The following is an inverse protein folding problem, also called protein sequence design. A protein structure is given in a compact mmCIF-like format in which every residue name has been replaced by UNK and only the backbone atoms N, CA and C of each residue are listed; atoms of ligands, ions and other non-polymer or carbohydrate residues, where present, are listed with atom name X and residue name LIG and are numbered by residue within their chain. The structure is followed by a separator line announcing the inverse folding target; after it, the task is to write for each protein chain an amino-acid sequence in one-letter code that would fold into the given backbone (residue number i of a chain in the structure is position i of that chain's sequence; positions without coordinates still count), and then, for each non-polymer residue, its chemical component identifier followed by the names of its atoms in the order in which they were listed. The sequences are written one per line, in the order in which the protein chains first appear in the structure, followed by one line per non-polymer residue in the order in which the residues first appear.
data_IF_897454691200
#
_entry.id   IF_897454691200
#
_cell.length_a   1.000
_cell.length_b   1.000
_cell.length_c   1.000
_cell.angle_alpha   90.00
_cell.angle_beta   90.00
_cell.angle_gamma   90.00
#
_symmetry.space_group_name_H-M   'P 1'
#
loop_
_entity.id
_entity.type
_entity.pdbx_description
1 polymer ?
#
# COMPACT_ATOMS: atom_id res chain seq x y z
N UNK A 1 35.51 -33.37 21.68
CA UNK A 1 34.84 -32.77 20.77
C UNK A 1 35.14 -31.52 19.74
N UNK A 2 34.84 -32.29 18.25
CA UNK A 2 34.93 -31.37 17.07
C UNK A 2 33.80 -30.05 17.14
N UNK A 3 34.49 -29.44 17.12
CA UNK A 3 33.23 -27.84 16.83
C UNK A 3 33.25 -27.42 15.42
N UNK A 4 32.90 -28.15 14.81
CA UNK A 4 32.27 -27.16 13.41
C UNK A 4 32.03 -26.13 13.03
N UNK A 5 32.95 -25.03 12.45
CA UNK A 5 31.98 -23.94 12.64
C UNK A 5 30.65 -23.62 11.25
N UNK A 6 29.54 -23.02 12.08
CA UNK A 6 28.75 -23.26 10.79
C UNK A 6 29.10 -21.75 9.88
N UNK A 7 29.00 -22.75 8.21
CA UNK A 7 29.40 -21.90 7.19
C UNK A 7 28.49 -20.43 7.33
N UNK A 8 29.30 -19.15 7.25
CA UNK A 8 28.71 -17.95 7.41
C UNK A 8 28.16 -17.22 6.18
N UNK A 9 27.08 -18.05 5.38
CA UNK A 9 26.43 -17.66 4.27
C UNK A 9 24.98 -16.65 5.22
N UNK A 10 25.31 -15.37 4.40
CA UNK A 10 24.11 -14.99 4.98
C UNK A 10 22.86 -15.69 4.46
N UNK A 11 21.80 -15.69 5.02
CA UNK A 11 20.71 -16.80 5.02
C UNK A 11 19.78 -16.34 4.03
N UNK A 12 19.84 -16.41 2.85
CA UNK A 12 18.39 -16.02 1.82
C UNK A 12 17.31 -15.66 2.53
N UNK A 13 16.18 -14.53 2.26
CA UNK A 13 14.94 -14.73 3.21
C UNK A 13 14.30 -16.31 3.30
N UNK A 14 13.58 -16.44 3.84
CA UNK A 14 13.12 -17.87 3.30
C UNK A 14 11.85 -17.58 2.36
N UNK A 15 11.40 -19.06 1.96
CA UNK A 15 9.87 -19.00 1.17
C UNK A 15 8.63 -17.99 2.03
N UNK A 16 8.00 -17.77 1.33
CA UNK A 16 7.04 -17.00 1.85
C UNK A 16 5.82 -17.70 2.73
N UNK A 17 5.36 -18.80 1.41
CA UNK A 17 4.42 -20.00 2.32
C UNK A 17 5.00 -20.73 2.80
N UNK A 18 4.29 -21.33 4.02
CA UNK A 18 5.35 -22.34 5.05
C UNK A 18 5.11 -23.63 4.20
N UNK A 19 5.83 -24.76 5.15
CA UNK A 19 6.08 -25.95 4.31
C UNK A 19 6.49 -26.85 5.43
N UNK A 20 6.58 -28.57 5.45
CA UNK A 20 7.10 -28.86 6.36
C UNK A 20 8.74 -28.96 7.28
N UNK A 21 9.22 -28.26 6.08
CA UNK A 21 10.54 -27.73 5.85
C UNK A 21 10.47 -26.33 6.21
N UNK A 22 10.03 -25.69 6.13
CA UNK A 22 9.83 -24.00 6.22
C UNK A 22 8.54 -23.68 7.14
N UNK A 23 8.95 -24.04 8.20
CA UNK A 23 7.76 -23.54 9.08
C UNK A 23 8.88 -22.00 10.03
N UNK A 24 7.89 -21.54 11.02
CA UNK A 24 8.47 -20.85 11.82
C UNK A 24 8.78 -21.19 13.29
N UNK A 25 10.36 -20.94 12.74
CA UNK A 25 11.04 -21.86 14.37
C UNK A 25 10.14 -21.19 16.00
N UNK A 26 10.36 -22.73 16.36
CA UNK A 26 9.56 -22.89 17.43
C UNK A 26 9.51 -21.22 18.83
N UNK A 27 10.71 -20.90 18.61
CA UNK A 27 11.32 -20.07 19.89
C UNK A 27 10.38 -18.48 19.25
N UNK A 28 9.86 -18.19 18.25
CA UNK A 28 9.38 -17.22 17.54
C UNK A 28 7.66 -17.04 18.39
N UNK A 29 7.73 -16.80 18.98
CA UNK A 29 6.79 -16.27 19.84
C UNK A 29 5.82 -15.11 20.49
N UNK A 30 4.95 -14.95 20.58
CA UNK A 30 4.18 -13.45 20.37
C UNK A 30 4.80 -12.95 21.61
N UNK A 31 5.22 -13.57 22.62
CA UNK A 31 5.68 -12.49 23.89
C UNK A 31 7.15 -11.84 23.72
N UNK A 32 7.57 -13.13 23.18
CA UNK A 32 9.22 -12.45 22.97
C UNK A 32 9.04 -11.18 21.42
N UNK A 33 8.54 -11.34 20.78
CA UNK A 33 8.49 -10.76 19.44
C UNK A 33 7.49 -9.19 20.01
N UNK A 34 6.87 -9.20 20.59
CA UNK A 34 6.14 -7.76 21.55
C UNK A 34 7.13 -7.14 22.02
N UNK A 35 8.17 -8.49 23.05
CA UNK A 35 9.42 -7.64 23.86
C UNK A 35 10.74 -7.14 22.74
N UNK A 36 10.79 -7.63 21.72
CA UNK A 36 11.83 -7.03 20.95
C UNK A 36 10.89 -5.81 20.42
N UNK A 37 9.98 -5.56 19.82
CA UNK A 37 9.43 -4.41 19.69
C UNK A 37 9.25 -3.34 20.62
N UNK A 38 8.91 -3.37 21.67
CA UNK A 38 9.33 -2.82 23.25
C UNK A 38 10.54 -2.57 23.61
N UNK A 39 11.60 -3.12 22.75
CA UNK A 39 13.33 -2.74 23.02
C UNK A 39 13.60 -1.55 22.08
N UNK A 40 12.83 -2.00 20.73
CA UNK A 40 13.09 -1.21 19.82
C UNK A 40 12.23 0.33 19.82
N UNK A 41 11.04 0.28 20.33
CA UNK A 41 9.93 1.45 20.60
C UNK A 41 9.12 1.41 22.37
N UNK A 42 10.23 2.05 22.91
CA UNK A 42 9.24 1.82 24.33
C UNK A 42 7.80 2.70 24.49
N UNK A 43 7.35 3.58 23.65
CA UNK A 43 6.11 4.17 23.54
C UNK A 43 4.72 3.55 22.66
N UNK A 44 4.84 1.87 22.48
CA UNK A 44 3.90 1.13 22.05
C UNK A 44 2.38 1.50 22.11
N UNK A 45 1.68 2.20 21.38
CA UNK A 45 0.61 2.11 21.68
C UNK A 45 -0.39 0.75 22.23
N UNK A 46 -0.99 0.96 23.24
CA UNK A 46 -1.69 -0.23 23.81
C UNK A 46 -2.54 -1.10 23.00
N UNK A 47 -3.19 -0.58 21.88
CA UNK A 47 -4.09 -1.22 21.21
C UNK A 47 -3.17 -1.89 20.19
N UNK A 48 -1.96 -2.09 20.47
CA UNK A 48 -0.95 -2.54 19.61
C UNK A 48 -0.60 -3.75 20.21
N UNK A 49 -1.12 -4.41 21.78
CA UNK A 49 -0.65 -4.97 22.50
C UNK A 49 -0.80 -6.39 21.95
N UNK A 50 -1.64 -6.34 21.39
CA UNK A 50 -1.92 -8.00 20.41
C UNK A 50 -1.18 -8.42 19.45
N UNK A 51 -0.62 -6.88 18.73
CA UNK A 51 -0.15 -7.32 17.25
C UNK A 51 0.81 -8.93 16.77
N UNK A 52 1.56 -9.27 17.47
CA UNK A 52 2.26 -10.45 17.18
C UNK A 52 1.68 -11.76 17.39
N UNK A 53 0.38 -11.88 18.54
CA UNK A 53 -0.53 -12.59 18.11
C UNK A 53 -1.35 -13.03 17.04
N UNK A 54 -1.66 -11.76 16.65
CA UNK A 54 -2.36 -11.99 15.54
C UNK A 54 -1.81 -12.50 14.09
N UNK A 55 -0.10 -11.54 14.26
CA UNK A 55 0.37 -12.38 13.12
C UNK A 55 0.79 -13.54 12.88
N UNK A 56 0.64 -14.13 14.32
CA UNK A 56 0.96 -15.92 14.65
C UNK A 56 -0.51 -16.45 14.21
N UNK A 57 -1.37 -15.96 14.58
CA UNK A 57 -2.72 -16.69 14.09
C UNK A 57 -3.37 -16.85 13.43
N UNK A 58 -3.05 -15.35 12.38
CA UNK A 58 -3.29 -15.37 11.10
C UNK A 58 -2.72 -16.12 9.77
N UNK A 59 -1.67 -15.86 10.48
CA UNK A 59 -0.02 -16.62 9.76
C UNK A 59 -0.45 -18.42 9.73
N UNK A 60 -0.57 -18.80 11.06
CA UNK A 60 -0.68 -20.12 11.35
C UNK A 60 -2.22 -20.72 10.48
N UNK A 61 -3.00 -19.45 10.65
CA UNK A 61 -4.47 -20.04 9.56
C UNK A 61 -3.92 -20.00 7.97
N UNK A 62 -3.45 -19.04 7.63
CA UNK A 62 -3.02 -18.64 5.85
C UNK A 62 -1.68 -19.56 5.38
N UNK A 63 -1.08 -19.98 6.05
CA UNK A 63 0.21 -21.00 5.84
C UNK A 63 1.41 -20.12 5.57
N UNK A 64 1.59 -18.88 6.17
CA UNK A 64 2.64 -17.49 5.87
C UNK A 64 3.48 -18.04 6.53
N UNK A 65 4.93 -17.84 6.92
CA UNK A 65 6.25 -17.22 7.15
C UNK A 65 5.95 -16.25 7.82
N UNK A 66 5.08 -15.90 9.01
CA UNK A 66 4.40 -14.71 9.90
C UNK A 66 5.66 -14.04 10.23
N UNK A 67 6.43 -14.64 11.17
CA UNK A 67 7.48 -13.94 11.55
C UNK A 67 8.28 -13.19 10.59
N UNK A 68 8.55 -13.07 9.47
CA UNK A 68 9.13 -12.22 8.22
C UNK A 68 8.06 -10.78 7.83
N UNK A 69 7.18 -11.46 7.88
CA UNK A 69 5.72 -9.99 7.67
C UNK A 69 6.04 -9.66 9.47
N UNK A 70 6.41 -9.73 10.35
CA UNK A 70 6.37 -9.14 11.80
C UNK A 70 7.90 -7.92 11.72
N UNK A 71 8.53 -8.90 11.29
CA UNK A 71 9.99 -7.83 10.57
C UNK A 71 9.70 -7.43 9.84
N UNK A 72 9.16 -7.14 8.61
CA UNK A 72 8.51 -6.48 7.34
C UNK A 72 7.73 -5.29 8.01
N UNK A 73 6.95 -5.69 9.00
CA UNK A 73 6.12 -4.74 9.85
C UNK A 73 6.87 -3.39 10.90
N UNK A 74 7.97 -4.55 11.23
CA UNK A 74 9.01 -3.20 12.21
C UNK A 74 9.71 -2.47 10.98
N UNK A 75 9.58 -2.70 9.87
CA UNK A 75 10.48 -1.53 9.29
C UNK A 75 9.99 -0.66 8.46
N UNK A 76 8.09 -1.24 7.69
CA UNK A 76 7.27 -0.80 7.09
C UNK A 76 6.87 1.01 7.88
N UNK A 77 6.86 0.16 9.69
CA UNK A 77 6.00 0.90 10.51
C UNK A 77 7.02 1.96 11.04
N UNK A 78 8.20 1.98 11.27
CA UNK A 78 9.30 2.45 12.29
C UNK A 78 9.05 1.67 13.22
N UNK A 79 9.20 0.39 13.79
CA UNK A 79 8.61 -0.06 15.27
C UNK A 79 7.48 -0.01 15.72
N UNK A 80 5.83 0.47 14.59
CA UNK A 80 4.87 1.14 14.85
C UNK A 80 4.80 2.68 15.41
N UNK A 81 5.69 3.22 14.91
CA UNK A 81 6.32 4.78 15.34
C UNK A 81 5.47 5.92 14.21
N UNK A 82 4.94 5.10 13.32
CA UNK A 82 4.29 5.76 12.23
C UNK A 82 4.78 7.05 11.94
N UNK A 83 6.00 7.74 11.19
CA UNK A 83 6.83 8.55 11.00
C UNK A 83 6.59 8.70 9.30
N UNK A 84 6.05 8.52 8.67
CA UNK A 84 5.22 8.51 7.25
C UNK A 84 3.75 8.90 7.08
N UNK A 85 3.47 8.53 5.91
CA UNK A 85 2.30 9.17 5.90
C UNK A 85 1.09 8.11 6.34
N UNK A 86 1.48 7.15 6.17
CA UNK A 86 0.73 6.15 7.45
C UNK A 86 0.44 6.71 8.78
N UNK A 87 -0.51 7.02 8.97
CA UNK A 87 -0.97 6.85 10.63
C UNK A 87 -1.62 6.22 11.10
N UNK A 88 -0.66 5.52 12.82
CA UNK A 88 -1.10 4.79 13.86
C UNK A 88 -2.38 4.14 13.28
N UNK A 89 -3.40 5.05 13.73
CA UNK A 89 -5.08 4.43 14.15
C UNK A 89 -5.59 3.94 12.75
N UNK A 90 -4.86 3.85 11.46
CA UNK A 90 -5.01 3.26 10.29
C UNK A 90 -4.96 1.41 10.09
N UNK A 91 -4.08 1.34 11.37
CA UNK A 91 -3.66 -0.56 11.52
C UNK A 91 -2.84 -0.35 10.11
N UNK A 92 -2.44 0.27 9.16
CA UNK A 92 -1.68 -0.41 7.76
C UNK A 92 -0.38 -0.81 8.39
N UNK A 93 -0.15 -1.86 8.35
CA UNK A 93 0.55 -2.51 8.94
C UNK A 93 2.15 -2.59 7.54
N UNK A 94 1.85 -2.28 6.32
CA UNK A 94 2.56 -2.52 5.11
C UNK A 94 2.57 -1.60 4.21
N UNK A 95 2.10 -0.30 4.38
CA UNK A 95 1.95 1.01 3.56
C UNK A 95 0.80 0.55 2.47
N UNK A 96 -0.10 -0.24 2.44
CA UNK A 96 -0.65 -0.39 1.41
C UNK A 96 -2.02 0.95 0.72
N UNK A 97 -1.64 1.22 -0.18
CA UNK A 97 -1.95 2.35 -1.14
C UNK A 97 -1.76 3.68 -1.00
N UNK A 98 -0.43 3.60 0.30
CA UNK A 98 0.59 5.11 0.42
C UNK A 98 1.30 5.12 -0.82
N UNK A 99 1.50 6.85 -1.17
CA UNK A 99 2.31 6.79 -2.56
C UNK A 99 3.28 7.75 -2.02
N UNK A 100 3.78 7.64 -1.03
CA UNK A 100 4.30 9.14 -0.40
C UNK A 100 3.43 10.73 -0.36
N UNK A 101 3.83 11.38 -0.21
CA UNK A 101 3.89 13.14 -0.87
C UNK A 101 2.27 13.42 0.09
N UNK A 102 2.26 12.50 1.41
CA UNK A 102 0.90 12.59 2.22
C UNK A 102 -0.44 12.16 1.88
N UNK A 103 -0.04 11.22 0.86
CA UNK A 103 -1.14 10.29 0.48
C UNK A 103 -1.33 9.00 1.55
N UNK A 104 -2.24 8.98 2.67
CA UNK A 104 -2.30 7.79 3.26
C UNK A 104 -2.53 6.44 3.38
N UNK A 105 -2.88 6.08 2.25
CA UNK A 105 -3.09 4.75 1.95
C UNK A 105 -4.42 4.59 2.88
N UNK A 106 -4.68 2.55 2.70
CA UNK A 106 -5.67 2.03 2.93
C UNK A 106 -5.71 2.21 4.78
N UNK A 107 -7.41 2.19 5.34
CA UNK A 107 -7.03 1.98 6.50
C UNK A 107 -8.03 0.65 6.96
N UNK A 108 -7.35 0.25 8.30
CA UNK A 108 -8.24 -1.59 8.25
C UNK A 108 -9.24 -0.87 9.75
N UNK A 109 -10.12 -1.44 10.25
CA UNK A 109 -11.06 -1.14 11.34
C UNK A 109 -10.24 -1.59 12.12
N UNK A 110 -9.56 -2.70 12.81
CA UNK A 110 -8.35 -3.24 13.81
C UNK A 110 -7.27 -3.52 13.40
N UNK A 111 -6.43 -4.37 13.96
CA UNK A 111 -5.34 -4.68 14.35
C UNK A 111 -5.31 -6.37 13.36
N UNK A 112 -6.11 -7.12 13.95
CA UNK A 112 -6.44 -7.96 13.27
C UNK A 112 -6.52 -8.35 11.75
N UNK A 113 -7.21 -6.87 10.99
CA UNK A 113 -7.88 -6.97 9.93
C UNK A 113 -6.75 -6.39 9.13
N UNK A 114 -5.87 -5.33 9.63
CA UNK A 114 -4.37 -4.94 9.51
C UNK A 114 -3.36 -5.45 8.86
N UNK A 115 -3.27 -6.59 10.17
CA UNK A 115 -2.14 -8.12 10.16
C UNK A 115 -2.95 -8.85 8.93
N UNK A 116 -4.80 -8.98 8.57
CA UNK A 116 -4.79 -9.88 7.40
C UNK A 116 -4.40 -8.99 6.24
N UNK A 117 -4.80 -7.80 5.89
CA UNK A 117 -4.42 -7.06 4.91
C UNK A 117 -2.55 -7.37 4.39
N UNK A 118 -1.73 -7.30 5.48
CA UNK A 118 -0.19 -7.30 5.18
C UNK A 118 -0.51 -9.19 4.32
N UNK A 119 -0.64 -10.11 5.30
CA UNK A 119 -0.54 -11.21 5.24
C UNK A 119 -0.79 -11.60 4.18
N UNK A 120 -2.49 -11.18 3.60
CA UNK A 120 -3.12 -11.41 2.03
C UNK A 120 -1.96 -10.96 1.07
N UNK A 121 -1.33 -9.51 1.35
CA UNK A 121 -1.10 -8.83 0.45
C UNK A 121 0.56 -9.56 0.02
N UNK A 122 0.96 -10.30 1.03
CA UNK A 122 2.34 -11.41 0.79
C UNK A 122 2.00 -12.44 -0.35
N UNK A 123 0.90 -13.20 0.52
CA UNK A 123 0.47 -14.27 -0.36
C UNK A 123 0.14 -14.69 -1.45
N UNK A 124 -0.48 -12.88 -1.91
CA UNK A 124 -0.66 -12.25 -3.58
C UNK A 124 0.97 -12.58 -4.56
N UNK A 125 1.58 -11.62 -3.93
CA UNK A 125 3.35 -11.70 -4.32
C UNK A 125 3.39 -13.13 -4.23
N UNK A 126 3.51 -14.17 -3.18
CA UNK A 126 4.11 -15.60 -3.69
C UNK A 126 3.33 -16.52 -4.75
N UNK A 127 2.21 -15.58 -5.52
CA UNK A 127 1.47 -15.98 -6.69
C UNK A 127 0.47 -17.36 -5.98
N UNK A 128 -0.43 -16.72 -4.70
CA UNK A 128 -1.66 -17.59 -4.56
C UNK A 128 -2.86 -16.36 -4.76
N UNK A 129 -4.13 -17.05 -5.31
CA UNK A 129 -5.03 -16.31 -5.46
C UNK A 129 -5.86 -16.45 -4.30
N UNK A 130 -6.53 -15.26 -4.32
CA UNK A 130 -7.42 -14.43 -3.07
C UNK A 130 -8.41 -14.60 -3.58
N UNK A 131 -9.98 -15.06 -2.46
CA UNK A 131 -10.73 -14.93 -3.23
C UNK A 131 -11.65 -13.66 -2.50
N UNK A 132 -11.48 -13.45 -1.20
CA UNK A 132 -11.75 -12.15 -0.53
C UNK A 132 -10.66 -11.55 0.11
N UNK A 133 -9.64 -10.47 -0.60
CA UNK A 133 -8.81 -10.11 -0.44
C UNK A 133 -9.27 -8.90 0.90
N UNK A 134 -9.01 -8.43 1.77
CA UNK A 134 -9.49 -7.37 2.97
C UNK A 134 -8.85 -5.89 2.12
N UNK A 135 -7.86 -5.91 1.52
CA UNK A 135 -7.56 -4.48 1.62
C UNK A 135 -7.58 -4.28 -0.56
N UNK A 136 -8.44 -3.32 -0.61
CA UNK A 136 -8.53 -2.98 -2.14
C UNK A 136 -7.23 -2.70 -3.02
N UNK A 137 -6.42 -2.55 -2.57
CA UNK A 137 -4.73 -2.78 -3.43
C UNK A 137 -4.49 -4.45 -4.06
N UNK A 138 -5.12 -5.01 -2.54
CA UNK A 138 -4.99 -6.57 -3.00
C UNK A 138 -5.86 -7.14 -4.13
N UNK A 139 -7.06 -6.37 -3.96
CA UNK A 139 -7.72 -6.86 -5.17
C UNK A 139 -7.49 -6.42 -6.05
N UNK A 140 -6.89 -5.11 -6.30
CA UNK A 140 -6.87 -4.38 -7.53
C UNK A 140 -5.15 -4.92 -8.28
N UNK A 141 -4.85 -5.53 -7.78
CA UNK A 141 -3.00 -5.76 -8.19
C UNK A 141 -3.45 -7.14 -8.29
N UNK A 142 -4.32 -7.78 -7.97
CA UNK A 142 -4.71 -9.44 -8.38
C UNK A 142 -5.46 -9.27 -9.55
N UNK A 143 -6.83 -8.01 -9.80
CA UNK A 143 -7.50 -8.31 -10.78
C UNK A 143 -6.78 -7.82 -11.88
N UNK A 144 -6.10 -6.79 -12.26
CA UNK A 144 -4.94 -6.13 -13.08
C UNK A 144 -3.83 -7.18 -13.61
N UNK A 145 -3.71 -8.50 -12.84
CA UNK A 145 -2.47 -9.03 -12.85
C UNK A 145 -1.58 -8.58 -12.73
N UNK A 146 -1.09 -7.37 -11.81
CA UNK A 146 0.17 -6.05 -11.87
C UNK A 146 1.28 -6.97 -11.37
N UNK A 147 1.50 -8.41 -10.37
CA UNK A 147 2.50 -8.62 -10.47
C UNK A 147 2.56 -10.25 -11.03
N UNK A 148 1.53 -10.52 -12.26
CA UNK A 148 1.95 -11.46 -13.48
C UNK A 148 2.77 -11.91 -13.89
N UNK A 149 3.44 -10.81 -14.72
CA UNK A 149 4.59 -11.06 -15.66
C UNK A 149 6.16 -11.10 -14.61
N UNK A 150 5.98 -10.42 -13.33
CA UNK A 150 7.24 -10.62 -12.54
C UNK A 150 7.12 -11.68 -11.87
N UNK A 151 6.00 -12.92 -11.49
CA UNK A 151 5.69 -14.26 -10.97
C UNK A 151 5.85 -15.38 -12.54
N UNK A 152 6.06 -14.60 -13.54
CA UNK A 152 6.62 -15.73 -14.94
C UNK A 152 8.21 -15.93 -14.50
N UNK A 153 8.87 -14.79 -14.31
CA UNK A 153 10.27 -14.89 -14.23
C UNK A 153 11.00 -15.68 -13.45
N UNK A 154 9.95 -16.31 -12.03
CA UNK A 154 10.84 -16.70 -10.74
C UNK A 154 10.54 -18.23 -11.38
N UNK A 155 11.52 -19.19 -10.65
CA UNK A 155 11.54 -20.43 -10.34
C UNK A 155 11.29 -21.04 -9.00
N UNK A 156 10.55 -22.24 -8.79
CA UNK A 156 9.56 -22.38 -7.46
C UNK A 156 9.19 -21.46 -6.51
N UNK A 157 9.30 -21.85 -5.41
CA UNK A 157 8.28 -21.27 -4.02
C UNK A 157 9.06 -19.50 -3.85
N UNK A 158 8.45 -18.72 -4.21
CA UNK A 158 8.41 -17.23 -3.89
C UNK A 158 9.05 -17.06 -2.65
N UNK A 159 10.20 -16.41 -2.28
CA UNK A 159 10.87 -15.97 -0.83
C UNK A 159 10.67 -14.38 -0.46
N UNK A 160 11.06 -14.27 0.53
CA UNK A 160 11.54 -12.88 1.05
C UNK A 160 12.09 -12.10 0.33
N UNK A 161 13.15 -12.68 -0.68
CA UNK A 161 14.26 -11.97 -0.84
C UNK A 161 13.84 -11.40 -2.08
N UNK A 162 12.71 -12.37 -3.12
CA UNK A 162 12.54 -11.83 -4.14
C UNK A 162 11.32 -10.76 -4.20
N UNK A 163 10.27 -11.01 -2.83
CA UNK A 163 9.49 -10.61 -2.32
C UNK A 163 10.21 -8.74 -2.32
N UNK A 164 10.97 -9.07 -1.86
CA UNK A 164 11.58 -7.46 -1.36
C UNK A 164 11.93 -6.46 -2.38
N UNK A 165 12.76 -7.39 -3.02
CA UNK A 165 13.10 -6.66 -4.40
C UNK A 165 11.75 -6.32 -5.18
N UNK A 166 11.02 -6.73 -5.62
CA UNK A 166 9.45 -6.51 -5.92
C UNK A 166 8.74 -5.49 -5.11
N UNK A 167 8.88 -5.35 -4.14
CA UNK A 167 7.98 -4.61 -2.82
C UNK A 167 8.55 -3.30 -2.99
N UNK A 168 9.78 -3.03 -2.79
CA UNK A 168 10.49 -1.54 -2.74
C UNK A 168 12.04 -1.89 -4.07
N UNK A 169 11.41 -1.51 -5.16
CA UNK A 169 12.15 -1.73 -6.23
C UNK A 169 13.46 -0.79 -6.55
N UNK A 170 13.31 0.31 -5.65
CA UNK A 170 14.04 1.26 -5.79
C UNK A 170 15.59 1.00 -4.14
N UNK A 171 14.90 0.29 -3.64
CA UNK A 171 15.71 -0.18 -2.35
C UNK A 171 16.84 -0.78 -2.74
N UNK A 172 17.80 -0.79 -2.77
CA UNK A 172 19.19 -2.03 -2.46
C UNK A 172 19.47 -2.45 -0.99
N UNK A 173 18.28 -2.08 -0.09
CA UNK A 173 18.79 -2.37 1.42
C UNK A 173 17.80 -3.14 2.11
N UNK A 174 16.71 -2.99 1.24
CA UNK A 174 15.27 -3.26 2.39
C UNK A 174 15.05 -5.05 2.41
N UNK A 175 15.43 -5.42 1.61
CA UNK A 175 16.06 -7.44 1.95
C UNK A 175 17.19 -7.65 3.06
N UNK A 176 18.02 -7.02 3.16
CA UNK A 176 18.89 -6.97 4.47
C UNK A 176 18.53 -5.93 5.56
N UNK A 177 17.57 -5.23 5.36
CA UNK A 177 16.99 -4.58 6.46
C UNK A 177 15.96 -5.81 7.44
N UNK A 178 15.55 -5.94 6.40
CA UNK A 178 14.31 -7.29 6.72
C UNK A 178 15.26 -8.45 7.62
N UNK A 179 16.29 -8.89 6.55
CA UNK A 179 17.00 -9.78 7.34
C UNK A 179 18.26 -9.46 8.83
N UNK A 180 18.43 -8.31 9.09
CA UNK A 180 19.30 -7.63 10.30
C UNK A 180 18.12 -8.04 11.22
N UNK A 181 16.86 -7.44 11.01
CA UNK A 181 16.02 -7.06 12.14
C UNK A 181 15.71 -8.65 12.58
N UNK A 182 15.72 -9.90 11.50
CA UNK A 182 15.39 -11.33 11.94
C UNK A 182 16.63 -11.86 12.52
N UNK A 183 17.60 -11.87 12.37
CA UNK A 183 19.16 -11.95 12.73
C UNK A 183 19.40 -11.05 14.34
N UNK A 184 18.95 -10.18 14.30
CA UNK A 184 18.75 -9.41 15.85
C UNK A 184 17.64 -10.08 16.50
N UNK A 185 16.46 -10.62 15.79
CA UNK A 185 15.83 -11.71 16.78
C UNK A 185 16.25 -12.76 17.33
N UNK A 186 16.72 -13.86 16.36
CA UNK A 186 17.27 -15.15 16.83
C UNK A 186 18.10 -15.65 16.96
N UNK A 187 19.07 -14.12 17.22
CA UNK A 187 20.68 -14.10 17.72
C UNK A 187 20.37 -14.23 19.38
N UNK A 188 19.01 -13.26 19.72
CA UNK A 188 19.48 -13.57 21.61
C UNK A 188 17.76 -13.64 22.27
N UNK A 189 17.20 -12.57 21.26
CA UNK A 189 15.79 -12.61 22.08
C UNK A 189 14.80 -13.63 21.59
N UNK A 190 15.01 -14.32 20.90
CA UNK A 190 14.51 -15.77 20.64
C UNK A 190 14.73 -17.15 21.36
N UNK A 191 16.12 -16.80 22.30
CA UNK A 191 16.81 -17.70 22.85
C UNK A 191 16.71 -17.24 24.41
N UNK A 192 15.85 -16.25 24.79
CA UNK A 192 15.50 -15.77 26.30
C UNK A 192 13.93 -16.88 26.56
N UNK A 193 13.76 -16.88 27.90
CA UNK A 193 12.42 -17.25 28.30
C UNK A 193 11.69 -16.18 27.89
N UNK A 194 10.23 -16.42 27.16
CA UNK A 194 9.19 -15.81 26.97
C UNK A 194 8.64 -15.07 28.06
N UNK A 195 8.85 -13.77 28.30
CA UNK A 195 8.10 -12.71 28.57
C UNK A 195 6.82 -12.47 29.03
N UNK A 196 5.95 -13.00 28.01
CA UNK A 196 4.48 -12.88 27.76
C UNK A 196 3.89 -14.29 27.14
N UNK A 197 4.07 -15.41 27.60
CA UNK A 197 3.54 -16.53 27.62
C UNK A 197 2.01 -16.20 27.36
N UNK A 198 1.15 -15.68 27.62
CA UNK A 198 -0.46 -15.62 27.91
C UNK A 198 -0.50 -15.06 26.10
N UNK A 199 0.00 -14.58 25.42
CA UNK A 199 0.15 -13.95 24.25
C UNK A 199 0.40 -15.60 23.28
N UNK A 200 0.75 -16.26 23.57
CA UNK A 200 1.07 -17.34 22.97
C UNK A 200 -0.75 -18.43 22.44
N UNK A 201 -1.11 -18.60 23.96
CA UNK A 201 -2.44 -18.84 24.15
C UNK A 201 -3.66 -17.83 23.72
N UNK A 202 -3.53 -16.52 23.44
CA UNK A 202 -4.37 -15.70 22.67
C UNK A 202 -4.07 -16.16 21.44
N UNK A 203 -2.76 -16.57 20.48
CA UNK A 203 -2.63 -16.88 19.08
C UNK A 203 -3.55 -18.00 18.77
N UNK A 204 -3.34 -19.45 19.79
CA UNK A 204 -3.67 -20.70 19.67
C UNK A 204 -4.78 -20.57 20.67
N UNK A 205 -6.19 -20.42 20.04
CA UNK A 205 -7.43 -20.85 21.14
C UNK A 205 -8.05 -22.07 20.41
N UNK A 206 -7.66 -23.39 21.89
CA UNK A 206 -7.94 -24.82 21.46
C UNK A 206 -6.42 -25.14 21.89
N UNK A 207 -5.22 -24.94 21.86
CA UNK A 207 -4.23 -25.24 22.10
C UNK A 207 -3.75 -25.46 23.40
N UNK A 208 -4.71 -25.01 24.39
CA UNK A 208 -4.43 -24.61 26.03
C UNK A 208 -4.06 -26.16 26.57
N UNK A 209 -2.98 -26.00 26.89
CA UNK A 209 -2.80 -27.63 28.35
C UNK A 209 -4.08 -27.73 28.90
N UNK A 210 -4.59 -28.97 28.90
CA UNK A 210 -4.91 -29.18 30.03
C UNK A 210 -4.94 -29.24 31.31
N UNK A 211 -5.25 -28.11 31.56
CA UNK A 211 -4.93 -27.77 33.14
C UNK A 211 -5.57 -29.24 34.21
N UNK A 212 -4.04 -29.56 34.80
CA UNK A 212 -4.62 -30.88 35.62
C UNK A 212 -5.07 -30.93 36.86
N UNK A 213 -6.58 -30.27 37.13
CA UNK A 213 -7.13 -30.06 38.71
C UNK A 213 -7.59 -31.38 39.17
N UNK A 214 -6.16 -31.05 40.12
CA UNK A 214 -6.44 -31.88 41.13
C UNK A 214 -7.43 -31.42 42.15
N UNK A 215 -8.50 -32.55 42.59
CA UNK A 215 -9.32 -32.05 43.09
C UNK A 215 -9.59 -30.83 44.96
N UNK A 216 -10.98 -30.24 44.90
CA UNK A 216 -11.53 -30.39 46.20
C UNK A 216 -12.82 -29.28 45.85
N UNK A 217 -13.75 -30.66 46.25
CA UNK A 217 -15.23 -30.25 46.04
C UNK A 217 -15.17 -30.02 47.47
N UNK A 218 -16.48 -29.20 47.51
CA UNK A 218 -17.78 -29.74 48.35
C UNK A 218 -19.30 -28.83 47.33
N UNK A 219 -19.86 -29.97 46.44
CA UNK A 219 -20.77 -30.65 46.67
C UNK A 219 -22.13 -29.96 47.15
N UNK A 220 -22.79 -29.10 46.92
CA UNK A 220 -24.37 -28.69 46.62
C UNK A 220 -25.35 -29.19 46.02
N UNK A 221 -26.39 -29.25 46.31
CA UNK A 221 -26.84 -30.12 45.17
C UNK A 221 -28.69 -29.76 44.93
N UNK A 222 -28.40 -29.98 43.22
CA UNK A 222 -30.26 -29.51 43.28
C UNK A 222 -30.83 -28.37 42.70
N UNK A 223 -31.19 -28.06 41.56
CA UNK A 223 -32.62 -27.89 41.08
C UNK A 223 -32.59 -28.04 39.51
N UNK A 224 -33.83 -28.78 38.92
CA UNK A 224 -33.47 -29.70 37.89
C UNK A 224 -35.16 -28.30 37.21
N UNK A 225 -34.75 -27.96 35.97
CA UNK A 225 -35.51 -27.08 35.89
C UNK A 225 -35.25 -27.57 33.78
N UNK A 226 -35.47 -28.73 32.82
CA UNK A 226 -35.74 -28.89 32.08
C UNK A 226 -36.19 -28.05 30.81
N UNK A 227 -35.53 -27.58 29.91
CA UNK A 227 -36.14 -26.81 28.50
C UNK A 227 -35.25 -27.61 27.68
N UNK A 228 -36.12 -27.91 26.62
CA UNK A 228 -35.37 -28.44 25.64
C UNK A 228 -34.48 -27.37 24.40
N UNK A 229 -33.45 -26.64 24.32
CA UNK A 229 -33.16 -25.86 23.86
C UNK A 229 -32.60 -26.73 22.15
N UNK A 230 -33.81 -26.82 21.09
CA UNK A 230 -33.15 -26.94 19.92
C UNK A 230 -32.41 -25.71 19.23
N UNK A 231 -31.26 -25.76 18.82
CA UNK A 231 -30.40 -25.04 18.31
C UNK A 231 -31.08 -23.98 16.63
N UNK A 232 -31.89 -23.09 16.98
CA UNK A 232 -32.30 -21.71 15.80
C UNK A 232 -30.86 -21.59 15.29
N UNK A 233 -31.04 -21.91 14.15
CA UNK A 233 -29.79 -21.70 13.09
C UNK A 233 -29.31 -20.45 12.88
N UNK A 234 -28.45 -19.83 12.59
CA UNK A 234 -28.09 -17.84 12.44
C UNK A 234 -29.37 -17.08 11.17
N UNK A 235 -29.48 -17.95 10.02
CA UNK A 235 -30.68 -17.56 9.26
C UNK A 235 -32.18 -17.38 9.77
N UNK A 236 -32.01 -18.29 10.85
CA UNK A 236 -33.88 -17.96 11.14
C UNK A 236 -33.83 -16.75 12.19
N UNK A 237 -32.74 -16.39 13.05
CA UNK A 237 -32.87 -15.21 13.73
C UNK A 237 -32.48 -14.25 12.57
N UNK A 238 -31.90 -14.03 11.48
CA UNK A 238 -31.47 -13.19 10.54
C UNK A 238 -33.19 -12.91 9.83
N UNK A 239 -34.03 -14.11 9.30
CA UNK A 239 -35.19 -13.96 8.39
C UNK A 239 -35.75 -13.28 9.66
N UNK A 240 -35.81 -13.12 11.09
CA UNK A 240 -37.05 -12.89 12.17
C UNK A 240 -36.65 -11.07 11.63
N UNK A 241 -35.28 -11.02 12.19
CA UNK A 241 -34.63 -9.31 12.29
C UNK A 241 -35.20 -8.66 10.78
N UNK A 242 -35.45 -9.07 9.76
CA UNK A 242 -35.81 -8.58 8.85
C UNK A 242 -37.37 -8.18 8.32
N UNK A 243 -38.05 -9.66 9.11
CA UNK A 243 -39.85 -9.24 9.43
C UNK A 243 -39.91 -8.45 10.62
N UNK A 244 -39.63 -8.53 11.52
CA UNK A 244 -39.20 -7.00 12.69
C UNK A 244 -38.79 -6.04 12.29
N UNK A 245 -38.39 -5.58 11.44
CA UNK A 245 -38.14 -4.22 10.52
C UNK A 245 -38.82 -4.15 9.70
N UNK A 246 -39.64 -5.21 9.19
CA UNK A 246 -40.60 -4.88 7.79
C UNK A 246 -41.78 -4.38 8.46
N UNK A 247 -42.24 -4.83 10.09
CA UNK A 247 -43.58 -4.59 10.75
C UNK A 247 -43.32 -3.31 11.53
N UNK A 248 -41.79 -3.08 11.78
CA UNK A 248 -41.42 -1.49 12.39
C UNK A 248 -42.00 -0.17 11.78
N UNK A 249 -41.78 -0.49 10.54
CA UNK A 249 -41.80 0.21 9.17
C UNK A 249 -40.82 1.22 9.26
N UNK A 250 -39.73 1.09 10.18
CA UNK A 250 -38.90 2.21 9.69
C UNK A 250 -37.67 1.72 8.45
N UNK A 251 -37.79 2.59 7.85
CA UNK A 251 -37.27 2.59 6.02
C UNK A 251 -36.49 3.83 5.87
N UNK A 252 -35.53 4.40 7.02
CA UNK A 252 -34.76 5.18 6.89
C UNK A 252 -33.53 5.33 5.66
N UNK A 253 -33.61 5.47 4.82
CA UNK A 253 -32.19 5.53 3.70
C UNK A 253 -31.15 6.90 4.38
N UNK A 254 -30.44 6.81 4.99
CA UNK A 254 -29.87 8.15 5.88
C UNK A 254 -28.99 8.34 4.82
N UNK A 255 -28.92 9.25 3.84
CA UNK A 255 -27.74 9.95 2.92
C UNK A 255 -27.01 10.85 3.72
N UNK A 256 -26.14 11.13 2.75
CA UNK A 256 -25.13 12.46 3.38
C UNK A 256 -26.35 14.25 3.60
N UNK A 257 -25.42 14.81 4.45
CA UNK A 257 -25.21 16.36 4.03
C UNK A 257 -26.12 17.47 5.06
N UNK A 258 -25.41 17.98 6.20
CA UNK A 258 -25.27 19.35 5.96
C UNK A 258 -26.77 20.11 6.96
N UNK A 259 -25.92 21.49 7.35
CA UNK A 259 -26.56 22.52 7.63
C UNK A 259 -28.23 22.87 8.26
N UNK A 260 -28.02 23.35 9.49
CA UNK A 260 -28.84 24.77 10.24
C UNK A 260 -30.59 24.52 10.36
N UNK A 261 -30.65 24.80 11.72
CA UNK A 261 -31.42 26.08 12.22
C UNK A 261 -31.46 26.11 13.70
N UNK A 262 -31.50 26.72 14.60
CA UNK A 262 -31.47 27.63 15.30
C UNK A 262 -32.25 28.33 16.19
N UNK A 263 -33.08 27.76 17.36
CA UNK A 263 -33.56 28.71 18.46
C UNK A 263 -32.77 28.03 19.46
N UNK A 264 -31.89 28.57 20.09
CA UNK A 264 -32.67 29.74 21.35
C UNK A 264 -33.43 28.84 22.70
N UNK A 265 -33.60 28.73 24.24
CA UNK A 265 -32.49 29.90 24.88
C UNK A 265 -31.52 29.48 25.88
N UNK A 266 -30.85 29.78 26.92
CA UNK A 266 -30.75 30.65 27.88
C UNK A 266 -30.76 29.17 28.81
N UNK A 267 -29.20 28.75 29.40
CA UNK A 267 -28.49 29.94 30.26
C UNK A 267 -26.73 29.96 30.55
N UNK A 268 -26.61 30.93 31.54
CA UNK A 268 -25.28 31.53 31.54
C UNK A 268 -23.83 30.80 32.47
N UNK A 269 -23.13 30.51 32.37
CA UNK A 269 -22.12 30.36 33.44
C UNK A 269 -20.42 30.69 33.25
N UNK A 270 -19.80 31.79 33.48
CA UNK A 270 -18.35 31.61 32.63
C UNK A 270 -17.17 32.01 34.48
N UNK A 271 -15.94 30.89 33.59
CA UNK A 271 -14.61 30.93 34.22
C UNK A 271 -13.80 30.85 33.28
N UNK A 272 -12.73 31.32 33.03
CA UNK A 272 -11.16 31.20 32.17
C UNK A 272 -10.04 31.32 31.99
N UNK A 273 -9.40 30.97 31.68
CA UNK A 273 -7.75 31.40 31.33
C UNK A 273 -6.82 29.91 31.96
N UNK A 274 -6.08 29.49 31.08
CA UNK A 274 -4.94 28.18 31.60
C UNK A 274 -4.11 28.04 30.06
N UNK A 275 -2.92 28.71 29.93
CA UNK A 275 -2.20 28.17 28.98
C UNK A 275 -0.97 28.56 29.79
N UNK A 276 0.10 27.66 29.38
CA UNK A 276 1.29 27.46 28.17
C UNK A 276 1.78 26.21 28.39
N UNK A 277 2.49 25.76 26.98
CA UNK A 277 3.66 26.53 26.64
C UNK A 277 3.71 25.97 24.94
N UNK A 278 4.62 26.53 24.32
CA UNK A 278 5.28 26.46 23.20
C UNK A 278 6.25 25.44 22.98
N UNK A 279 6.87 25.04 21.82
CA UNK A 279 8.16 23.56 21.71
C UNK A 279 9.56 23.79 21.79
N UNK A 280 10.26 22.96 22.16
CA UNK A 280 11.62 22.83 21.65
C UNK A 280 12.27 21.85 20.21
N UNK A 281 12.96 21.73 19.72
CA UNK A 281 13.73 21.57 18.55
C UNK A 281 14.73 20.42 18.28
N UNK A 282 14.49 19.81 17.02
CA UNK A 282 15.01 18.68 16.30
C UNK A 282 15.27 17.23 17.15
N UNK A 283 15.75 16.48 16.39
CA UNK A 283 16.19 16.09 15.27
C UNK A 283 15.93 15.31 14.11
N UNK A 284 15.98 15.40 13.14
CA UNK A 284 15.35 14.52 12.04
C UNK A 284 15.88 13.60 11.69
N UNK A 285 15.56 12.07 11.55
CA UNK A 285 15.99 11.49 10.67
C UNK A 285 15.53 11.05 9.71
N UNK A 286 17.02 10.87 8.53
CA UNK A 286 16.16 11.00 7.11
C UNK A 286 16.06 9.69 6.04
N UNK A 287 14.88 9.59 6.18
CA UNK A 287 14.15 7.93 5.12
C UNK A 287 14.14 8.38 4.05
N UNK A 288 14.22 7.26 3.22
CA UNK A 288 14.40 6.90 1.69
C UNK A 288 13.93 7.44 0.45
N UNK A 289 13.17 8.26 0.25
CA UNK A 289 12.08 8.27 -1.25
C UNK A 289 11.66 9.56 -1.43
N UNK A 290 13.10 10.43 -1.98
CA UNK A 290 13.09 12.01 -2.79
C UNK A 290 14.32 11.92 -3.87
N UNK A 291 13.74 12.14 -4.87
CA UNK A 291 14.51 12.46 -6.31
C UNK A 291 14.19 13.87 -6.31
N UNK A 292 15.01 14.96 -6.22
CA UNK A 292 15.08 16.27 -6.70
C UNK A 292 15.52 16.29 -7.75
N UNK A 293 15.22 16.97 -9.06
CA UNK A 293 15.83 17.34 -10.33
C UNK A 293 16.63 18.36 -10.08
N UNK A 294 17.90 19.01 -10.54
CA UNK A 294 18.04 20.03 -10.43
C UNK A 294 17.53 21.53 -11.37
N UNK A 295 17.77 22.48 -10.41
CA UNK A 295 17.04 23.52 -10.72
C UNK A 295 18.47 24.93 -11.33
N UNK A 296 17.93 25.52 -12.34
CA UNK A 296 18.78 26.68 -12.74
C UNK A 296 18.20 27.79 -13.08
N UNK A 297 18.84 28.91 -12.79
CA UNK A 297 18.54 30.09 -12.65
C UNK A 297 16.67 30.60 -12.05
N UNK A 298 16.40 31.87 -12.16
CA UNK A 298 17.10 33.10 -12.62
C UNK A 298 16.78 34.24 -11.47
N UNK A 299 18.40 35.36 -11.59
CA UNK A 299 18.50 36.74 -11.05
C UNK A 299 17.11 37.28 -9.60
N UNK A 300 17.69 37.62 -8.91
CA UNK A 300 17.74 39.21 -8.40
C UNK A 300 19.33 40.02 -7.87
N UNK A 301 20.07 40.81 -7.85
CA UNK A 301 19.94 42.26 -8.79
C UNK A 301 20.36 43.05 -7.16
N UNK A 302 21.41 43.35 -6.85
CA UNK A 302 22.17 44.55 -6.43
C UNK A 302 22.47 44.63 -4.58
N UNK A 303 23.15 45.81 -4.35
CA UNK A 303 24.24 46.35 -5.00
C UNK A 303 25.91 46.20 -3.50
N UNK A 304 26.43 46.59 -4.36
CA UNK A 304 27.96 47.32 -3.86
C UNK A 304 28.44 47.19 -2.23
N UNK A 305 29.39 46.85 -1.92
CA UNK A 305 30.93 47.81 -2.26
C UNK A 305 32.18 47.59 -2.56
N UNK A 306 33.18 48.00 -2.67
CA UNK A 306 33.93 48.48 -3.37
C UNK A 306 35.27 48.03 -2.50
N UNK A 307 36.23 46.99 -2.91
CA UNK A 307 37.94 47.62 -3.23
C UNK A 307 38.73 46.68 -4.07
N UNK A 308 39.43 47.58 -4.73
CA UNK A 308 40.87 47.67 -5.30
C UNK A 308 41.41 46.76 -5.96
N UNK A 309 41.56 46.30 -7.25
CA UNK A 309 43.33 45.83 -7.79
C UNK A 309 44.34 46.45 -7.83
N UNK A 310 45.26 46.23 -8.26
CA UNK A 310 45.93 45.99 -9.84
C UNK A 310 47.06 44.65 -9.81
N UNK A 311 47.18 44.36 -10.25
CA UNK A 311 47.50 44.12 -12.26
C UNK A 311 48.78 43.74 -12.40
N UNK A 312 48.92 42.71 -13.45
CA UNK A 312 49.58 42.61 -14.41
C UNK A 312 49.44 41.08 -15.10
N UNK A 313 49.91 40.88 -16.43
CA UNK A 313 50.50 41.07 -17.65
C UNK A 313 50.70 39.94 -18.22
N UNK A 314 50.27 39.69 -20.21
CA UNK A 314 50.97 38.44 -20.58
C UNK A 314 51.76 39.12 -21.85
N UNK A 315 51.75 38.69 -22.78
CA UNK A 315 51.81 37.15 -23.40
C UNK A 315 53.45 36.48 -24.69
N UNK A 316 52.97 35.39 -24.64
CA UNK A 316 53.68 34.22 -25.67
C UNK A 316 52.84 33.15 -25.99
N UNK A 317 52.83 32.59 -27.33
CA UNK A 317 53.01 31.57 -27.94
C UNK A 317 54.05 30.98 -28.23
N UNK A 318 54.03 29.91 -29.24
CA UNK A 318 53.01 28.38 -29.70
C UNK A 318 53.50 27.87 -29.52
N UNK A 319 52.55 26.30 -30.15
CA UNK A 319 53.24 25.15 -30.89
C UNK A 319 51.74 24.37 -31.52
N UNK A 320 51.09 23.93 -32.77
CA UNK A 320 51.06 22.92 -33.40
C UNK A 320 51.28 21.44 -32.43
N UNK A 321 50.18 20.57 -32.21
CA UNK A 321 49.33 19.85 -33.65
C UNK A 321 48.28 18.76 -32.63
N UNK A 322 47.44 17.80 -33.26
CA UNK A 322 46.08 18.71 -34.53
C UNK A 322 45.00 18.16 -34.46
N UNK A 323 43.69 18.05 -35.00
CA UNK A 323 42.54 17.72 -35.78
C UNK A 323 42.00 15.96 -35.29
N UNK A 324 40.65 16.08 -35.00
CA UNK A 324 40.00 15.97 -35.69
C UNK A 324 37.94 15.52 -35.19
N UNK A 325 37.39 16.45 -35.64
CA UNK A 325 36.06 16.90 -35.88
C UNK A 325 34.82 16.64 -36.71
N UNK A 326 33.73 15.85 -36.39
CA UNK A 326 32.46 15.69 -37.85
C UNK A 326 31.64 16.03 -36.82
N UNK A 327 30.53 16.60 -36.51
CA UNK A 327 29.68 17.50 -37.04
C UNK A 327 28.41 16.69 -37.29
N UNK A 328 27.18 17.55 -37.33
CA UNK A 328 25.65 17.19 -37.20
C UNK A 328 25.42 17.52 -38.51
N UNK A 329 24.12 17.43 -39.13
CA UNK A 329 23.25 17.74 -39.92
C UNK A 329 21.40 18.27 -39.70
N UNK A 330 20.86 18.74 -39.81
CA UNK A 330 19.79 18.50 -40.29
C UNK A 330 18.67 19.13 -41.28
N UNK A 331 17.17 18.74 -41.79
CA UNK A 331 16.28 19.64 -42.16
C UNK A 331 16.43 19.57 -43.75
N UNK A 332 15.53 19.59 -44.57
CA UNK A 332 15.79 19.89 -45.91
C UNK A 332 14.09 19.82 -46.87
N UNK A 333 13.68 20.13 -46.98
CA UNK A 333 12.70 19.97 -48.44
C UNK A 333 12.81 20.12 -49.67
N UNK A 334 12.02 19.30 -50.84
CA UNK A 334 12.04 19.82 -52.10
C UNK A 334 11.49 18.75 -52.80
N UNK A 335 10.64 19.31 -53.70
CA UNK A 335 9.74 18.18 -54.19
C UNK A 335 9.92 18.10 -55.96
N UNK A 336 9.85 16.75 -56.31
CA UNK A 336 8.96 16.57 -57.82
C UNK A 336 9.83 15.66 -58.62
N UNK A 337 8.85 15.03 -59.33
CA UNK A 337 8.76 13.90 -60.48
C UNK A 337 9.37 13.81 -61.32
N UNK A 338 9.53 12.10 -61.35
CA UNK A 338 9.68 11.38 -63.15
C UNK A 338 8.29 10.37 -62.85
N UNK A 339 8.02 10.16 -64.84
CA UNK A 339 6.95 9.79 -64.74
C UNK A 339 7.44 8.63 -65.65
N UNK A 340 6.69 7.71 -65.90
CA UNK A 340 6.32 7.24 -67.22
C UNK A 340 5.71 5.44 -67.01
N UNK A 341 5.28 4.96 -68.17
CA UNK A 341 3.88 4.16 -67.28
C UNK A 341 3.22 2.82 -67.93
N UNK A 342 2.22 2.31 -67.11
CA UNK A 342 0.86 1.53 -67.59
C UNK A 342 1.15 0.07 -67.17
N UNK A 343 0.61 -0.68 -67.09
CA UNK A 343 -1.26 -0.88 -66.86
C UNK A 343 -2.12 -2.00 -66.41
N UNK A 344 -3.28 -1.16 -66.39
CA UNK A 344 -4.39 -2.35 -65.85
C UNK A 344 -4.76 -2.82 -64.63
N UNK A 345 -6.24 -3.16 -64.11
CA UNK A 345 -6.89 -3.78 -63.39
C UNK A 345 -6.80 -3.97 -61.88
N UNK A 346 -7.61 -3.40 -61.27
CA UNK A 346 -8.47 -3.49 -60.55
C UNK A 346 -8.29 -5.11 -59.84
N UNK A 347 -7.99 -4.39 -57.97
CA UNK A 347 -8.75 -5.05 -56.78
C UNK A 347 -7.72 -3.97 -55.95
N UNK A 348 -9.12 -3.42 -55.38
CA UNK A 348 -9.52 -2.58 -54.07
C UNK A 348 -9.70 -3.65 -52.82
N UNK A 349 -8.76 -3.34 -51.98
CA UNK A 349 -9.30 -4.31 -51.16
C UNK A 349 -10.07 -3.71 -50.39
N UNK A 350 -11.52 -4.14 -50.73
CA UNK A 350 -12.52 -3.79 -49.85
C UNK A 350 -12.32 -3.70 -48.10
N UNK A 351 -12.13 -2.52 -47.77
CA UNK A 351 -12.19 -2.52 -46.43
C UNK A 351 -13.50 -2.64 -45.69
N UNK A 352 -13.35 -3.79 -45.33
CA UNK A 352 -14.37 -4.64 -43.99
C UNK A 352 -14.54 -3.98 -42.90
N UNK A 353 -15.80 -3.24 -42.62
CA UNK A 353 -16.20 -2.26 -41.72
C UNK A 353 -15.29 -2.92 -40.73
N UNK A 354 -14.54 -1.68 -40.05
CA UNK A 354 -13.74 -1.91 -39.14
C UNK A 354 -14.48 -2.08 -38.29
N UNK A 355 -14.45 -3.71 -37.01
CA UNK A 355 -15.30 -3.78 -35.51
C UNK A 355 -14.99 -2.30 -35.06
N UNK A 356 -15.91 -1.68 -34.34
CA UNK A 356 -15.88 -0.64 -33.58
C UNK A 356 -15.01 -0.81 -32.42
N UNK A 357 -13.94 -0.16 -32.06
CA UNK A 357 -13.45 -0.28 -30.85
C UNK A 357 -14.31 -0.98 -29.65
N UNK A 358 -14.04 -1.94 -28.82
CA UNK A 358 -15.07 -1.80 -27.83
C UNK A 358 -14.52 -0.96 -26.71
N UNK A 359 -16.00 0.04 -26.07
CA UNK A 359 -15.36 0.85 -24.97
C UNK A 359 -15.94 -0.06 -23.67
N UNK A 360 -14.88 0.31 -22.91
CA UNK A 360 -15.13 -0.04 -21.49
C UNK A 360 -15.45 1.80 -20.49
N UNK A 361 -16.11 2.05 -19.83
CA UNK A 361 -16.27 3.04 -18.67
C UNK A 361 -15.30 2.38 -17.28
N UNK A 362 -14.80 2.58 -16.31
CA UNK A 362 -14.21 2.48 -15.66
C UNK A 362 -14.10 3.76 -14.34
N UNK A 363 -14.00 3.02 -13.20
CA UNK A 363 -13.85 4.36 -11.76
C UNK A 363 -12.43 3.88 -11.18
N UNK A 364 -12.12 5.61 -10.58
CA UNK A 364 -10.84 5.19 -9.89
C UNK A 364 -10.79 6.53 -9.16
N UNK A 365 -10.30 6.55 -7.70
CA UNK A 365 -10.32 7.54 -6.68
C UNK A 365 -9.26 8.04 -5.94
N UNK A 366 -8.51 9.00 -6.18
CA UNK A 366 -8.18 9.48 -4.85
C UNK A 366 -8.53 10.03 -3.92
N UNK A 367 -9.41 9.90 -3.87
CA UNK A 367 -10.60 11.24 -3.01
C UNK A 367 -11.00 12.63 -3.34
N UNK A 368 -11.61 13.29 -2.61
CA UNK A 368 -11.44 14.35 -3.52
C UNK A 368 -13.28 14.41 -3.72
N UNK A 369 -13.93 16.16 -4.07
CA UNK A 369 -15.22 16.00 -5.03
C UNK A 369 -15.13 16.40 -6.34
N UNK A 370 -13.99 16.25 -6.79
CA UNK A 370 -13.97 16.61 -8.39
C UNK A 370 -13.63 15.37 -8.80
N UNK A 371 -13.60 15.05 -10.65
CA UNK A 371 -13.30 14.21 -11.03
C UNK A 371 -13.01 14.37 -12.79
N UNK A 372 -11.96 13.80 -12.73
CA UNK A 372 -11.63 13.76 -14.39
C UNK A 372 -11.75 12.31 -14.88
N UNK A 373 -12.19 12.53 -16.31
CA UNK A 373 -12.49 11.60 -17.21
C UNK A 373 -11.15 11.51 -18.32
N UNK A 374 -10.64 10.55 -18.10
CA UNK A 374 -9.09 10.22 -18.77
C UNK A 374 -9.28 8.48 -20.00
N UNK A 375 -9.61 8.86 -20.93
CA UNK A 375 -9.45 7.95 -22.07
C UNK A 375 -7.82 7.99 -22.70
N UNK A 376 -8.23 5.99 -22.82
CA UNK A 376 -6.76 5.44 -22.90
C UNK A 376 -7.22 4.20 -23.98
N UNK A 377 -6.17 3.97 -24.90
CA UNK A 377 -6.23 3.05 -25.77
C UNK A 377 -5.28 2.38 -25.74
N UNK A 378 -6.16 0.45 -25.77
CA UNK A 378 -5.21 0.14 -25.26
C UNK A 378 -5.79 -1.43 -26.22
N UNK A 379 -5.39 -2.05 -26.98
CA UNK A 379 -5.25 -3.19 -27.98
C UNK A 379 -6.88 -3.33 -28.37
N UNK A 380 -7.26 -2.22 -29.13
CA UNK A 380 -9.01 -1.49 -29.71
C UNK A 380 -9.06 -1.66 -29.30
N UNK A 381 -9.32 -1.04 -27.78
CA UNK A 381 -10.41 -1.25 -26.90
C UNK A 381 -10.27 0.36 -26.40
N UNK A 382 -11.47 0.93 -26.83
CA UNK A 382 -11.36 2.74 -25.61
C UNK A 382 -11.61 2.59 -24.26
N UNK A 383 -10.81 2.82 -23.65
CA UNK A 383 -11.13 2.80 -21.94
C UNK A 383 -10.90 4.32 -21.36
N UNK A 384 -12.27 4.62 -20.81
CA UNK A 384 -12.36 6.03 -20.39
C UNK A 384 -12.75 5.54 -18.48
N UNK A 385 -11.49 6.17 -18.03
CA UNK A 385 -11.84 6.31 -16.54
C UNK A 385 -12.06 7.46 -16.11
N UNK A 386 -13.08 7.25 -15.03
CA UNK A 386 -13.72 8.66 -14.50
C UNK A 386 -12.60 8.26 -13.29
N UNK A 387 -11.76 9.34 -12.98
CA UNK A 387 -10.90 9.31 -11.68
C UNK A 387 -10.82 10.61 -10.75
N UNK A 388 -11.76 10.28 -9.93
CA UNK A 388 -12.16 11.05 -8.62
C UNK A 388 -11.02 11.82 -8.00
N UNK A 389 -10.46 12.86 -8.34
CA UNK A 389 -9.11 13.53 -7.48
C UNK A 389 -9.61 15.08 -6.65
N UNK A 390 -8.31 15.14 -5.61
CA UNK A 390 -8.61 16.26 -5.20
C UNK A 390 -8.33 17.58 -5.72
N UNK A 391 -9.40 18.37 -5.18
CA UNK A 391 -9.44 19.98 -5.59
C UNK A 391 -8.60 20.93 -5.65
N UNK A 392 -7.98 20.98 -7.21
CA UNK A 392 -6.96 21.81 -7.07
C UNK A 392 -5.51 21.18 -7.72
N UNK A 393 -5.74 20.05 -8.15
CA UNK A 393 -4.47 18.85 -7.89
C UNK A 393 -4.99 18.11 -9.12
N UNK A 394 -5.89 18.26 -9.94
CA UNK A 394 -6.63 17.24 -10.79
C UNK A 394 -5.77 17.22 -11.79
N UNK A 395 -5.21 17.85 -12.77
CA UNK A 395 -3.81 17.78 -13.83
C UNK A 395 -2.78 16.82 -13.13
N UNK A 396 -2.60 16.91 -12.02
CA UNK A 396 -1.42 15.84 -11.42
C UNK A 396 -1.77 14.91 -10.98
N UNK A 397 -3.18 14.35 -10.66
CA UNK A 397 -3.13 12.71 -10.30
C UNK A 397 -3.77 12.74 -11.66
N UNK A 398 -4.69 13.19 -12.61
CA UNK A 398 -4.66 12.45 -13.42
C UNK A 398 -3.26 12.29 -14.06
N UNK A 399 -2.36 13.52 -14.27
CA UNK A 399 -1.03 12.54 -14.90
C UNK A 399 -0.70 11.56 -14.32
N UNK A 400 -0.29 11.33 -12.71
CA UNK A 400 0.07 10.24 -12.02
C UNK A 400 -0.56 9.25 -12.31
N UNK A 401 -2.17 9.07 -13.12
CA UNK A 401 -2.94 7.76 -13.06
C UNK A 401 -2.65 7.48 -14.88
N UNK A 402 -2.38 8.49 -15.84
CA UNK A 402 -1.77 8.06 -16.99
C UNK A 402 -0.29 7.81 -17.17
N UNK A 403 0.35 8.35 -16.57
CA UNK A 403 1.73 7.70 -16.08
C UNK A 403 1.76 6.02 -15.68
N UNK A 404 0.96 6.21 -14.47
CA UNK A 404 1.13 3.88 -13.72
C UNK A 404 0.07 3.38 -14.56
N UNK A 405 -1.06 3.54 -14.97
CA UNK A 405 -2.26 2.93 -15.16
C UNK A 405 -2.96 2.97 -16.52
N UNK A 406 -2.85 4.33 -16.77
CA UNK A 406 -3.68 4.60 -18.17
C UNK A 406 -2.65 5.42 -19.57
N UNK A 407 -1.33 4.49 -19.72
CA UNK A 407 -0.58 4.93 -20.61
C UNK A 407 -0.82 5.07 -21.84
N UNK A 408 -0.36 6.58 -21.85
CA UNK A 408 -0.59 7.11 -23.54
C UNK A 408 -2.27 7.95 -23.35
N UNK A 409 -2.97 7.91 -22.73
CA UNK A 409 -3.96 8.20 -22.26
C UNK A 409 -4.24 9.84 -22.24
N UNK A 410 -5.64 10.45 -22.21
CA UNK A 410 -5.33 11.72 -22.54
C UNK A 410 -6.55 12.32 -21.31
N UNK A 411 -6.66 13.68 -20.69
CA UNK A 411 -7.86 13.89 -20.01
C UNK A 411 -8.67 14.77 -20.90
N UNK A 412 -10.13 14.04 -21.26
CA UNK A 412 -11.03 14.61 -22.05
C UNK A 412 -12.30 15.33 -21.67
N UNK A 413 -12.46 15.44 -19.92
CA UNK A 413 -13.21 16.52 -19.26
C UNK A 413 -13.32 16.60 -17.69
N UNK A 414 -13.54 18.08 -16.85
CA UNK A 414 -13.12 17.95 -15.40
C UNK A 414 -14.76 18.06 -15.05
N UNK A 415 -14.70 18.01 -13.74
CA UNK A 415 -16.20 18.13 -13.28
C UNK A 415 -16.10 18.06 -11.79
N UNK A 416 -17.13 18.71 -11.34
CA UNK A 416 -17.29 18.82 -10.27
C UNK A 416 -17.40 17.94 -9.47
N UNK A 417 -18.65 16.50 -9.48
CA UNK A 417 -19.13 15.53 -9.03
C UNK A 417 -19.07 14.84 -10.04
N UNK A 418 -18.77 13.45 -9.27
CA UNK A 418 -18.21 11.71 -10.24
C UNK A 418 -19.50 11.33 -10.70
N UNK A 419 -20.86 11.77 -10.44
CA UNK A 419 -21.88 11.42 -11.37
C UNK A 419 -21.82 11.97 -12.55
N UNK A 420 -21.48 13.52 -12.52
CA UNK A 420 -21.74 14.09 -14.04
C UNK A 420 -20.73 13.87 -14.74
N UNK A 421 -19.40 13.41 -14.21
CA UNK A 421 -18.47 12.60 -15.08
C UNK A 421 -18.64 10.91 -15.34
N UNK A 422 -19.73 10.36 -14.72
CA UNK A 422 -19.66 9.22 -15.23
C UNK A 422 -20.98 9.07 -16.09
N UNK A 423 -21.77 10.08 -16.03
CA UNK A 423 -22.74 10.07 -16.98
C UNK A 423 -22.28 10.44 -18.66
N UNK A 424 -21.11 11.58 -18.38
CA UNK A 424 -20.37 12.09 -19.51
C UNK A 424 -19.46 10.44 -19.95
N UNK A 425 -18.83 10.00 -19.24
CA UNK A 425 -18.25 8.52 -19.97
C UNK A 425 -19.34 7.67 -20.47
N UNK A 426 -20.32 7.59 -19.76
CA UNK A 426 -21.49 6.63 -20.98
C UNK A 426 -21.70 7.40 -21.94
N UNK A 427 -21.91 8.31 -21.94
CA UNK A 427 -22.40 9.52 -22.93
C UNK A 427 -20.71 9.35 -24.31
N UNK A 428 -19.68 9.04 -23.38
CA UNK A 428 -18.60 9.10 -24.87
C UNK A 428 -18.39 7.57 -24.82
N UNK A 429 -18.57 6.44 -24.03
CA UNK A 429 -18.56 5.12 -24.39
C UNK A 429 -20.49 4.44 -24.31
N UNK A 430 -21.12 4.54 -25.23
CA UNK A 430 -22.39 3.85 -25.34
C UNK A 430 -22.27 2.23 -25.36
N UNK A 431 -21.58 1.66 -25.32
CA UNK A 431 -21.03 0.29 -25.63
C UNK A 431 -20.50 -0.67 -24.66
N UNK A 432 -19.90 0.46 -23.65
CA UNK A 432 -19.09 -0.07 -22.34
C UNK A 432 -19.74 0.26 -20.85
#
# INVERSE_FOLDING_TARGET
MVVAPLPASAADLPQVKMTKTNSVPACATPGRLMAFLNSRNGNVDGHFSTIAADYMRIGDELKIRWDIAFFQMLLETGNLTFKGDVKSNQNNFAGLGATGKHVPGESFADVATGVKAHLQHLLLYAGEHLDDPVAERTRKVQEWGVLTDWQKTLKGPVNYEQVSKQWAPTSRRYARDISNIAESFYGSPCRAADPNPELLALARPGSAPAQTSTASDPKVAMADAGASSSKLSGAELARRAVEEARKSGSFVRSGLGAEELVPQTDDAQTVAVGEPAQPEKAQAVKIINAAAPPADAVAAASAETETRRPADSAPVEPTKKTTKKIQTAALGSGTKSSVLPGITSKSTPTLSPSARPTCKVWTASYGGGHSVIIRARADRQDNYTVLDVNEGSEKREAAAYIAAYAKGGETVGEFTNPSQALDKAFELCPDG
#
